data_IF_681416114310
#
_entry.id   IF_681416114310
#
_cell.length_a   1.000
_cell.length_b   1.000
_cell.length_c   1.000
_cell.angle_alpha   90.00
_cell.angle_beta   90.00
_cell.angle_gamma   90.00
#
_symmetry.space_group_name_H-M   'P 1'
#
loop_
_entity.id
_entity.type
_entity.pdbx_description
1 polymer ?
#
# COMPACT_ATOMS: atom_id res chain seq x y z
N UNK A 1 5.91 1.73 8.94
CA UNK A 1 5.87 3.11 8.29
C UNK A 1 4.39 3.68 8.06
N UNK A 2 4.47 5.26 8.06
CA UNK A 2 3.02 5.77 7.52
C UNK A 2 3.64 6.88 7.13
N UNK A 3 2.75 7.67 5.73
CA UNK A 3 3.30 8.32 4.76
C UNK A 3 1.97 9.12 3.99
N UNK A 4 1.76 10.21 3.66
CA UNK A 4 0.69 10.59 3.00
C UNK A 4 0.46 9.47 1.77
N UNK A 5 -0.40 8.64 1.44
CA UNK A 5 -0.40 7.60 0.79
C UNK A 5 -0.02 6.84 0.01
N UNK A 6 0.57 5.90 1.94
CA UNK A 6 1.36 4.75 1.41
C UNK A 6 2.21 4.79 0.77
N UNK A 7 2.86 5.54 0.21
CA UNK A 7 3.74 5.82 -1.23
C UNK A 7 5.34 5.17 -0.72
N UNK A 8 5.92 4.51 -1.48
CA UNK A 8 7.25 3.72 -1.50
C UNK A 8 7.83 4.59 -2.61
N UNK A 9 8.58 5.68 -3.02
CA UNK A 9 10.04 6.22 -3.83
C UNK A 9 10.43 4.78 -4.59
N UNK A 10 10.43 5.16 -5.80
CA UNK A 10 11.32 3.74 -6.72
C UNK A 10 12.70 3.62 -6.14
N UNK A 11 13.72 3.12 -5.68
CA UNK A 11 14.81 3.18 -5.76
C UNK A 11 15.83 4.25 -6.49
N UNK A 12 16.52 4.84 -6.11
CA UNK A 12 17.21 6.32 -6.81
C UNK A 12 16.65 6.90 -7.39
N UNK A 13 15.04 7.50 -6.40
CA UNK A 13 14.36 9.07 -7.01
C UNK A 13 14.89 9.57 -6.05
N UNK A 14 15.44 9.64 -4.61
CA UNK A 14 15.92 10.64 -3.79
C UNK A 14 15.91 9.83 -2.62
N UNK A 15 17.04 10.16 -1.54
CA UNK A 15 17.45 9.81 -0.10
C UNK A 15 15.75 10.22 0.50
N UNK A 16 15.38 9.35 1.07
CA UNK A 16 14.41 9.11 1.90
C UNK A 16 13.63 8.59 2.81
N UNK A 17 13.64 8.98 4.40
CA UNK A 17 12.94 7.90 5.51
C UNK A 17 12.27 6.72 4.85
N UNK A 18 11.51 6.77 4.25
CA UNK A 18 10.93 5.54 3.34
C UNK A 18 11.99 5.11 2.97
N UNK A 19 12.71 4.72 2.27
CA UNK A 19 14.00 4.07 1.63
C UNK A 19 14.76 3.51 2.58
N UNK A 20 15.27 4.56 3.66
CA UNK A 20 16.16 3.85 4.77
C UNK A 20 14.93 3.06 5.59
N UNK A 21 14.06 3.13 5.74
CA UNK A 21 13.09 2.25 6.56
C UNK A 21 13.14 0.92 6.08
N UNK A 22 12.82 0.83 4.53
CA UNK A 22 12.57 -0.35 3.75
C UNK A 22 13.80 -0.98 4.01
N UNK A 23 15.34 -0.59 3.84
CA UNK A 23 16.66 -1.06 3.64
C UNK A 23 16.49 -1.27 5.07
N UNK A 24 16.12 -0.80 6.53
CA UNK A 24 16.41 -1.34 7.80
C UNK A 24 15.90 -2.00 7.93
N UNK A 25 14.67 -2.30 7.59
CA UNK A 25 13.74 -3.42 7.76
C UNK A 25 14.11 -4.92 7.32
N UNK A 26 14.84 -4.60 6.37
CA UNK A 26 14.73 -6.20 5.30
C UNK A 26 16.28 -6.76 5.55
N UNK A 27 17.46 -5.61 5.89
CA UNK A 27 18.34 -5.89 6.07
C UNK A 27 19.03 -5.69 7.71
N UNK A 28 18.60 -5.05 8.27
CA UNK A 28 18.90 -4.67 9.37
C UNK A 28 18.33 -6.22 10.71
N UNK A 29 16.47 -5.65 10.76
CA UNK A 29 16.02 -6.98 11.21
C UNK A 29 15.54 -8.34 10.80
N UNK A 30 15.98 -8.16 9.01
CA UNK A 30 15.36 -9.43 8.70
C UNK A 30 14.04 -9.65 8.41
N UNK A 31 12.99 -8.55 8.32
CA UNK A 31 11.53 -9.05 8.44
C UNK A 31 11.58 -10.04 6.79
N UNK A 32 10.83 -11.09 6.87
CA UNK A 32 9.94 -12.16 5.72
C UNK A 32 8.97 -11.26 4.99
N UNK A 33 7.92 -10.57 5.53
CA UNK A 33 6.97 -10.09 4.98
C UNK A 33 6.47 -8.45 5.20
N UNK A 34 6.50 -7.89 3.72
CA UNK A 34 6.47 -6.41 3.74
C UNK A 34 4.83 -6.20 3.19
N UNK A 35 3.95 -5.32 3.65
CA UNK A 35 2.49 -5.16 3.64
C UNK A 35 2.53 -4.10 3.12
N UNK A 36 1.97 -3.64 1.69
CA UNK A 36 1.73 -2.62 1.58
C UNK A 36 0.63 -2.39 1.40
N UNK A 37 -0.44 -1.42 2.40
CA UNK A 37 -1.84 -1.53 2.77
C UNK A 37 -2.43 0.13 2.38
N UNK A 38 -3.09 -0.03 1.08
CA UNK A 38 -4.33 1.28 0.88
C UNK A 38 -5.31 1.08 1.94
N UNK A 39 -5.88 2.40 2.00
CA UNK A 39 -7.70 2.38 2.37
C UNK A 39 -8.16 2.92 1.74
N UNK A 40 -9.69 2.86 2.04
CA UNK A 40 -10.48 3.14 1.65
C UNK A 40 -10.66 5.13 1.79
N UNK A 41 -10.96 6.10 0.94
CA UNK A 41 -11.51 7.38 1.04
C UNK A 41 -9.70 8.14 1.43
N UNK A 42 -8.99 7.34 0.65
CA UNK A 42 -7.80 8.12 0.88
C UNK A 42 -7.48 9.48 0.27
N UNK A 43 -7.14 10.18 1.26
CA UNK A 43 -7.21 11.72 0.45
C UNK A 43 -6.08 11.82 -0.21
N UNK A 44 -4.74 11.35 0.11
CA UNK A 44 -3.90 11.01 -0.71
C UNK A 44 -3.79 10.94 -2.06
N UNK A 45 -5.03 10.36 -2.92
CA UNK A 45 -5.70 9.65 -3.78
C UNK A 45 -6.23 10.23 -4.39
N UNK A 46 -7.38 10.81 -3.86
CA UNK A 46 -8.48 11.96 -4.11
C UNK A 46 -7.62 13.68 -4.42
N UNK A 47 -6.36 13.16 -4.26
CA UNK A 47 -5.26 15.09 -4.47
C UNK A 47 -4.81 14.29 -5.90
N UNK A 48 -4.24 13.45 -5.65
CA UNK A 48 -3.75 12.69 -6.54
C UNK A 48 -4.32 13.17 -8.17
N UNK A 49 -5.83 12.59 -8.13
CA UNK A 49 -6.59 12.33 -9.17
C UNK A 49 -7.02 14.21 -9.41
N UNK A 50 -6.78 14.98 -8.38
CA UNK A 50 -6.98 16.59 -8.55
C UNK A 50 -6.08 17.48 -8.35
N UNK A 51 -4.78 16.67 -9.11
CA UNK A 51 -3.60 17.46 -8.55
C UNK A 51 -3.22 18.68 -8.96
N UNK A 52 -3.95 19.45 -10.16
CA UNK A 52 -4.16 20.82 -10.53
C UNK A 52 -4.48 21.63 -8.97
N UNK A 53 -5.16 21.18 -7.87
CA UNK A 53 -5.85 22.34 -7.28
C UNK A 53 -5.19 22.05 -6.07
N UNK A 54 -4.08 21.42 -5.94
CA UNK A 54 -3.00 21.07 -4.71
C UNK A 54 -2.06 22.27 -4.19
N UNK A 55 -1.70 22.84 -5.30
CA UNK A 55 -0.15 23.57 -5.66
C UNK A 55 -0.17 24.91 -4.81
N UNK A 56 -1.44 25.15 -4.68
CA UNK A 56 -1.41 26.88 -3.80
C UNK A 56 -1.76 26.43 -2.61
N UNK A 57 -2.28 25.29 -2.03
CA UNK A 57 -3.06 25.06 -0.92
C UNK A 57 -2.02 24.31 -0.17
N UNK A 58 -1.75 23.33 -0.84
CA UNK A 58 -0.75 21.74 -0.12
C UNK A 58 0.77 21.91 -1.22
N UNK A 59 1.49 22.80 -0.88
CA UNK A 59 2.51 22.60 -2.05
C UNK A 59 3.35 21.68 -2.16
N UNK A 60 3.63 21.23 -0.31
CA UNK A 60 4.72 19.95 -0.25
C UNK A 60 4.06 18.52 -0.14
N UNK A 61 2.32 18.53 -0.40
CA UNK A 61 1.78 17.43 -0.75
C UNK A 61 1.50 16.62 -1.85
N UNK A 62 1.44 18.30 -3.04
CA UNK A 62 1.82 18.52 -4.42
C UNK A 62 3.14 17.71 -5.09
N UNK A 63 3.80 18.34 -4.39
CA UNK A 63 5.51 17.97 -4.58
C UNK A 63 5.71 16.34 -4.36
N UNK A 64 5.13 16.13 -3.15
CA UNK A 64 5.27 14.57 -3.04
C UNK A 64 4.48 13.46 -3.68
N UNK A 65 3.16 13.84 -3.91
CA UNK A 65 2.15 13.21 -5.15
C UNK A 65 2.58 13.21 -6.56
N UNK A 66 2.91 14.39 -6.82
CA UNK A 66 4.04 14.86 -8.41
C UNK A 66 4.68 13.64 -8.36
N UNK A 67 5.74 14.10 -7.60
CA UNK A 67 7.06 12.79 -7.77
C UNK A 67 7.42 11.68 -7.66
N UNK A 68 6.19 11.31 -6.89
CA UNK A 68 6.02 9.54 -6.31
C UNK A 68 4.74 8.84 -6.45
N UNK A 69 3.55 9.74 -7.33
CA UNK A 69 2.19 9.22 -7.22
C UNK A 69 1.93 9.05 -8.86
N UNK A 70 2.52 9.69 -9.57
CA UNK A 70 2.43 10.34 -11.22
C UNK A 70 2.30 9.04 -12.17
N UNK A 71 2.60 7.47 -11.73
CA UNK A 71 2.76 7.04 -12.39
C UNK A 71 1.72 6.28 -12.32
N UNK A 72 0.95 5.99 -10.99
CA UNK A 72 -0.40 5.55 -10.50
C UNK A 72 -1.59 6.74 -11.61
N UNK A 73 -1.48 7.79 -11.09
CA UNK A 73 -1.85 8.82 -11.55
C UNK A 73 -2.19 8.83 -12.83
N UNK A 74 -1.17 8.50 -14.08
CA UNK A 74 -1.32 8.27 -15.35
C UNK A 74 -2.17 7.12 -15.46
N UNK A 75 -1.52 6.02 -15.13
CA UNK A 75 -2.46 4.76 -15.40
C UNK A 75 -3.74 4.89 -15.12
N UNK A 76 -4.19 5.34 -13.68
CA UNK A 76 -5.47 5.65 -13.80
C UNK A 76 -6.36 6.28 -14.80
N UNK A 77 -5.91 7.29 -15.20
CA UNK A 77 -6.34 8.39 -16.02
C UNK A 77 -6.35 8.35 -17.70
N UNK A 78 -5.39 7.31 -17.84
CA UNK A 78 -5.49 6.61 -19.16
C UNK A 78 -6.44 5.75 -19.55
N UNK A 79 -6.51 4.74 -18.65
CA UNK A 79 -7.19 3.98 -18.93
C UNK A 79 -9.00 3.76 -17.72
N UNK A 80 -8.81 4.50 -17.00
CA UNK A 80 -10.17 4.34 -16.26
C UNK A 80 -10.75 5.81 -15.83
N UNK A 81 -10.69 6.90 -16.81
CA UNK A 81 -10.80 8.45 -16.89
C UNK A 81 -12.43 8.37 -16.84
N UNK A 82 -13.40 7.43 -17.36
CA UNK A 82 -14.80 7.54 -17.63
C UNK A 82 -15.52 7.33 -16.41
N UNK A 83 -15.06 6.58 -15.93
CA UNK A 83 -15.17 5.72 -14.02
C UNK A 83 -16.42 7.34 -13.37
N UNK A 84 -17.23 6.29 -12.96
CA UNK A 84 -17.50 7.21 -11.21
C UNK A 84 -16.69 7.70 -10.79
N UNK A 85 -16.72 8.94 -10.11
CA UNK A 85 -15.73 9.47 -9.17
C UNK A 85 -15.05 8.37 -7.84
N UNK A 86 -16.41 7.81 -6.93
CA UNK A 86 -16.00 6.93 -6.12
C UNK A 86 -15.24 5.85 -6.53
N UNK A 87 -15.80 5.28 -7.73
CA UNK A 87 -15.24 4.16 -8.29
C UNK A 87 -13.72 4.47 -9.07
N UNK A 88 -13.79 5.87 -9.50
CA UNK A 88 -11.87 6.14 -9.93
C UNK A 88 -11.22 5.99 -8.67
N UNK A 89 -11.83 7.12 -7.57
CA UNK A 89 -11.01 6.73 -6.30
C UNK A 89 -10.77 5.19 -5.90
N UNK A 90 -11.30 4.12 -5.82
CA UNK A 90 -11.31 2.96 -5.26
C UNK A 90 -10.43 2.46 -6.06
N UNK A 91 -10.50 2.26 -7.51
CA UNK A 91 -9.07 2.21 -8.48
C UNK A 91 -8.08 2.72 -8.30
N UNK A 92 -8.20 4.18 -7.74
CA UNK A 92 -6.53 4.69 -7.96
C UNK A 92 -6.13 4.17 -6.57
N UNK A 93 -6.69 4.10 -5.50
CA UNK A 93 -6.57 3.43 -4.58
C UNK A 93 -5.56 1.80 -4.55
N UNK A 94 -6.52 1.22 -5.38
CA UNK A 94 -5.61 0.03 -5.40
C UNK A 94 -5.01 -0.62 -6.37
N UNK A 95 -4.85 0.61 -7.42
CA UNK A 95 -3.59 1.02 -8.26
C UNK A 95 -2.40 1.37 -7.46
N UNK A 96 -2.23 2.16 -6.64
CA UNK A 96 -1.45 3.00 -6.05
C UNK A 96 -0.81 2.00 -5.37
N UNK A 97 -1.59 0.90 -4.42
CA UNK A 97 -1.07 0.29 -3.44
C UNK A 97 0.16 -1.14 -4.50
N UNK A 98 -0.27 -1.48 -5.88
CA UNK A 98 -0.08 -2.01 -6.65
C UNK A 98 1.42 -1.74 -7.39
N UNK A 99 1.53 -0.18 -7.42
CA UNK A 99 2.15 0.49 -8.13
C UNK A 99 3.34 0.55 -7.08
N UNK A 100 3.15 0.64 -5.61
CA UNK A 100 4.43 0.71 -4.34
C UNK A 100 5.20 -0.97 -4.25
N UNK A 101 4.17 -2.19 -4.68
CA UNK A 101 4.98 -3.26 -4.95
C UNK A 101 5.75 -3.13 -5.98
N UNK A 102 5.63 -2.68 -6.97
CA UNK A 102 6.57 -2.47 -8.06
C UNK A 102 7.33 -1.78 -8.35
N UNK A 103 7.35 -0.14 -7.39
CA UNK A 103 8.52 0.21 -6.73
C UNK A 103 9.44 -0.45 -5.31
N UNK A 104 8.91 -1.28 -4.71
CA UNK A 104 9.29 -1.88 -3.76
C UNK A 104 10.35 -2.91 -4.24
N UNK A 105 10.19 -3.48 -5.54
CA UNK A 105 10.64 -4.61 -6.43
C UNK A 105 12.34 -4.06 -7.08
N UNK A 106 12.12 -2.81 -6.97
CA UNK A 106 13.24 -1.62 -7.77
C UNK A 106 14.48 -1.83 -6.68
N UNK A 107 13.96 -2.22 -5.64
CA UNK A 107 15.02 -1.90 -4.15
C UNK A 107 16.34 -3.21 -4.75
N UNK A 108 17.71 -3.35 -4.35
CA UNK A 108 18.11 -4.49 -4.47
C UNK A 108 18.18 -5.23 -3.18
N UNK A 109 18.12 -5.14 -2.31
CA UNK A 109 17.82 -5.65 -1.26
C UNK A 109 16.67 -6.38 -0.94
N UNK A 110 15.53 -6.03 -1.59
CA UNK A 110 14.11 -6.43 -1.68
C UNK A 110 14.13 -7.55 -2.92
N UNK A 111 15.07 -7.43 -3.97
CA UNK A 111 14.74 -8.06 -4.98
C UNK A 111 15.92 -9.57 -4.70
N UNK A 112 16.86 -9.41 -4.25
CA UNK A 112 17.75 -10.37 -3.94
C UNK A 112 17.10 -11.09 -2.85
N UNK A 113 15.80 -10.43 -1.53
CA UNK A 113 15.79 -11.76 -0.85
C UNK A 113 13.89 -11.82 -1.50
N UNK A 114 13.53 -11.79 -2.06
CA UNK A 114 12.45 -12.32 -3.20
C UNK A 114 13.23 -13.45 -3.85
N UNK A 115 13.79 -13.38 -4.71
CA UNK A 115 14.59 -14.46 -5.87
C UNK A 115 15.14 -15.72 -4.48
N UNK A 116 15.85 -15.19 -3.44
CA UNK A 116 15.85 -16.30 -2.38
C UNK A 116 14.58 -17.05 -1.80
N UNK A 117 13.46 -16.61 -2.00
CA UNK A 117 12.18 -16.60 -1.00
C UNK A 117 12.34 -16.46 0.54
N UNK A 118 12.77 -15.72 0.92
CA UNK A 118 13.44 -14.86 1.92
C UNK A 118 12.05 -13.46 1.93
N UNK A 119 11.88 -13.19 1.52
CA UNK A 119 10.87 -12.14 1.76
C UNK A 119 9.63 -12.00 0.59
N UNK A 120 8.09 -12.29 0.83
CA UNK A 120 6.86 -11.93 0.76
C UNK A 120 6.71 -10.10 0.60
N UNK A 121 6.03 -9.98 -0.70
CA UNK A 121 5.39 -8.53 -0.32
C UNK A 121 3.81 -8.96 -0.62
N UNK A 122 3.35 -8.13 -0.37
CA UNK A 122 1.58 -8.32 0.02
C UNK A 122 0.95 -7.30 -0.01
N UNK A 123 0.12 -6.89 -1.33
CA UNK A 123 -0.62 -5.55 -1.25
C UNK A 123 -2.23 -5.93 -0.75
N UNK A 124 -2.43 -4.87 0.47
CA UNK A 124 -3.39 -4.69 1.25
C UNK A 124 -4.38 -3.79 0.66
N UNK A 125 -6.15 -3.87 0.47
CA UNK A 125 -7.06 -2.66 0.82
C UNK A 125 -8.06 -2.93 1.80
N UNK A 126 -7.69 -1.99 2.80
CA UNK A 126 -8.51 -1.61 4.09
C UNK A 126 -9.84 -1.04 4.06
N UNK A 127 -11.20 -1.76 3.80
CA UNK A 127 -12.43 -0.75 3.45
C UNK A 127 -12.54 -0.22 5.34
N UNK A 128 -12.48 0.58 5.44
CA UNK A 128 -12.49 1.44 6.88
C UNK A 128 -14.22 1.12 7.62
N UNK A 129 -15.24 1.42 6.05
CA UNK A 129 -16.62 1.58 6.93
C UNK A 129 -17.12 -0.26 6.80
N UNK A 130 -16.11 -0.96 6.54
CA UNK A 130 -17.14 -2.34 7.12
C UNK A 130 -15.60 -3.28 8.14
N UNK A 131 -14.94 -2.26 8.08
CA UNK A 131 -13.96 -2.99 8.76
C UNK A 131 -12.55 -4.08 7.87
N UNK A 132 -13.37 -4.71 6.71
CA UNK A 132 -12.79 -5.65 6.22
C UNK A 132 -11.48 -5.08 5.31
N UNK A 133 -10.33 -6.09 5.35
CA UNK A 133 -9.47 -5.97 4.90
C UNK A 133 -8.98 -6.86 3.76
N UNK A 134 -8.87 -6.14 2.18
CA UNK A 134 -8.70 -7.57 0.75
C UNK A 134 -7.31 -7.55 0.28
N UNK A 135 -6.97 -8.31 0.18
CA UNK A 135 -5.13 -9.38 -0.23
C UNK A 135 -5.21 -8.94 -1.91
N UNK A 136 -4.20 -8.16 -2.48
CA UNK A 136 -4.21 -8.97 -4.07
C UNK A 136 -3.64 -10.37 -4.59
N UNK A 137 -4.89 -10.90 -4.91
CA UNK A 137 -4.44 -12.40 -5.39
C UNK A 137 -3.94 -12.39 -6.93
N UNK A 138 -2.42 -12.17 -7.50
CA UNK A 138 -2.10 -12.52 -8.19
C UNK A 138 -2.50 -13.20 -9.52
N UNK A 139 -3.34 -14.54 -9.36
CA UNK A 139 -4.01 -15.76 -10.00
C UNK A 139 -5.25 -15.07 -10.50
N UNK A 140 -5.84 -14.64 -9.70
CA UNK A 140 -7.10 -14.15 -9.83
C UNK A 140 -7.50 -12.27 -10.79
N UNK A 141 -5.68 -11.61 -10.31
CA UNK A 141 -5.59 -10.29 -10.80
C UNK A 141 -6.61 -9.44 -9.97
N UNK A 142 -7.24 -9.78 -9.05
CA UNK A 142 -8.28 -8.38 -8.02
C UNK A 142 -7.83 -8.74 -6.60
N UNK A 143 -8.24 -7.88 -5.85
CA UNK A 143 -8.07 -7.52 -4.25
C UNK A 143 -9.62 -8.68 -3.94
N UNK A 144 -9.08 -9.78 -2.89
CA UNK A 144 -10.17 -10.60 -2.38
C UNK A 144 -10.23 -10.24 -0.63
N UNK A 145 -11.12 -10.78 -0.61
CA UNK A 145 -11.56 -10.43 0.72
C UNK A 145 -10.41 -11.34 1.59
N UNK A 146 -9.31 -10.66 2.32
CA UNK A 146 -8.13 -11.63 3.22
C UNK A 146 -9.07 -12.74 4.21
N UNK A 147 -9.31 -13.77 4.40
CA UNK A 147 -10.23 -15.00 5.15
C UNK A 147 -9.26 -14.64 6.63
N UNK A 148 -10.12 -14.14 7.19
CA UNK A 148 -9.96 -14.21 8.69
C UNK A 148 -9.84 -15.94 9.12
N UNK A 149 -8.49 -16.14 10.00
CA UNK A 149 -9.28 -17.12 10.88
C UNK A 149 -9.57 -16.67 12.38
N UNK A 150 -10.17 -16.98 13.16
CA UNK A 150 -10.55 -16.77 14.26
C UNK A 150 -9.57 -16.49 15.60
N UNK A 151 -9.44 -15.30 15.83
CA UNK A 151 -8.62 -14.64 17.09
C UNK A 151 -9.18 -14.86 18.31
N UNK A 152 -9.37 -16.06 18.93
CA UNK A 152 -10.31 -15.97 20.35
C UNK A 152 -9.18 -15.47 20.90
N UNK A 153 -9.68 -14.43 21.65
CA UNK A 153 -9.08 -13.73 23.11
C UNK A 153 -9.34 -14.38 24.01
N UNK A 154 -8.19 -14.68 25.19
CA UNK A 154 -8.53 -15.51 26.20
C UNK A 154 -9.74 -15.14 26.84
N UNK A 155 -10.80 -16.20 27.17
CA UNK A 155 -11.94 -15.63 28.38
C UNK A 155 -11.46 -15.61 29.36
N UNK A 156 -11.46 -14.93 29.91
CA UNK A 156 -11.11 -14.91 31.66
C UNK A 156 -12.42 -15.56 32.35
N UNK A 157 -13.53 -15.68 31.48
CA UNK A 157 -14.43 -16.98 32.53
C UNK A 157 -14.30 -18.20 32.32
N UNK A 158 -13.36 -18.66 31.16
CA UNK A 158 -12.79 -20.13 31.11
C UNK A 158 -12.10 -20.10 31.91
N UNK A 159 -11.99 -19.94 32.76
CA UNK A 159 -11.04 -20.97 34.16
C UNK A 159 -10.78 -22.66 33.41
N UNK A 160 -9.99 -22.89 33.00
CA UNK A 160 -9.67 -24.09 32.65
C UNK A 160 -9.57 -25.34 34.29
N UNK A 161 -10.92 -25.88 34.09
CA UNK A 161 -10.71 -26.96 35.17
C UNK A 161 -10.87 -28.12 34.70
N UNK A 162 -9.66 -28.63 34.37
CA UNK A 162 -9.15 -30.07 33.54
C UNK A 162 -7.88 -30.50 34.63
N UNK A 163 -8.34 -31.51 35.39
CA UNK A 163 -6.97 -32.43 36.50
C UNK A 163 -5.98 -32.60 35.82
#
# INVERSE_FOLDING_TARGET
MRNVGNIIPSYGAASSAEAAGVEYAVAGVGVRDIIVCGHSHCGAMKGLLQIGNLSEQMPLVYDWLKRHGEATRRLVLDNYANLQPERLLKIAIEQNVLTQIENLETYPVIRSKLHSRQLSLHAWMYEIETGKVFAYDAGLRQFTLLRQRSFPVPDPLITTISE
#
